data_IF_666295259541
#
_entry.id   IF_666295259541
#
_cell.length_a   1.000
_cell.length_b   1.000
_cell.length_c   1.000
_cell.angle_alpha   90.00
_cell.angle_beta   90.00
_cell.angle_gamma   90.00
#
_symmetry.space_group_name_H-M   'P 1'
#
loop_
_entity.id
_entity.type
_entity.pdbx_description
1 polymer ?
#
# COMPACT_ATOMS: atom_id res chain seq x y z
N UNK A 1 0.72 -1.73 -17.07
CA UNK A 1 2.53 -1.52 -17.67
C UNK A 1 3.28 -2.42 -16.77
N UNK A 2 4.04 -3.63 -16.81
CA UNK A 2 5.19 -3.76 -16.02
C UNK A 2 6.41 -3.28 -16.59
N UNK A 3 6.76 -2.96 -15.18
CA UNK A 3 8.20 -2.28 -15.04
C UNK A 3 9.25 -3.29 -14.54
N UNK A 4 10.20 -3.56 -14.84
CA UNK A 4 10.91 -4.45 -14.46
C UNK A 4 12.10 -3.65 -13.79
N UNK A 5 11.68 -3.80 -12.30
CA UNK A 5 12.70 -2.80 -11.22
C UNK A 5 13.35 -3.78 -10.42
N UNK A 6 14.51 -3.64 -9.96
CA UNK A 6 14.90 -4.81 -8.38
C UNK A 6 14.64 -3.36 -7.32
N UNK A 7 14.73 -2.30 -7.50
CA UNK A 7 14.65 -1.28 -6.78
C UNK A 7 13.59 -0.26 -6.11
N UNK A 8 13.04 0.56 -5.62
CA UNK A 8 12.07 1.74 -5.86
C UNK A 8 12.76 2.36 -6.92
N UNK A 9 13.74 2.79 -6.21
CA UNK A 9 13.97 4.11 -7.03
C UNK A 9 14.74 3.67 -8.64
N UNK A 10 14.53 2.65 -9.03
CA UNK A 10 14.77 1.96 -10.18
C UNK A 10 13.32 2.08 -11.07
N UNK A 11 12.32 1.66 -9.85
CA UNK A 11 11.11 1.41 -10.19
C UNK A 11 10.46 2.94 -10.59
N UNK A 12 10.92 4.10 -10.27
CA UNK A 12 10.54 5.47 -10.08
C UNK A 12 10.98 6.15 -10.96
N UNK A 13 12.69 5.37 -11.69
CA UNK A 13 13.23 5.99 -12.54
C UNK A 13 12.17 5.56 -13.93
N UNK A 14 11.23 4.51 -13.95
CA UNK A 14 11.20 3.49 -15.27
C UNK A 14 9.71 4.01 -15.48
N UNK A 15 9.57 4.82 -14.74
CA UNK A 15 7.52 5.47 -14.54
C UNK A 15 7.73 6.89 -15.81
N UNK A 16 6.73 7.14 -16.49
CA UNK A 16 6.61 8.13 -16.86
C UNK A 16 6.99 9.50 -15.87
N UNK A 17 7.68 10.67 -16.58
CA UNK A 17 7.85 11.73 -15.81
C UNK A 17 7.47 12.56 -14.93
N UNK A 18 5.93 12.32 -15.43
CA UNK A 18 4.77 13.10 -15.01
C UNK A 18 3.87 12.75 -13.75
N UNK A 19 4.81 11.35 -13.40
CA UNK A 19 4.02 10.47 -12.46
C UNK A 19 5.28 10.20 -11.77
N UNK A 20 6.74 10.69 -11.38
CA UNK A 20 7.86 10.54 -10.80
C UNK A 20 7.12 11.26 -9.71
N UNK A 21 7.01 12.29 -9.37
CA UNK A 21 7.32 13.15 -8.48
C UNK A 21 5.85 12.87 -7.44
N UNK A 22 4.30 11.98 -8.02
CA UNK A 22 3.89 11.64 -7.38
C UNK A 22 4.07 10.56 -6.84
N UNK A 23 4.66 9.58 -7.37
CA UNK A 23 5.49 8.23 -7.16
C UNK A 23 5.90 8.51 -5.96
N UNK A 24 7.29 9.58 -6.12
CA UNK A 24 8.15 9.83 -5.18
C UNK A 24 7.05 10.53 -3.56
N UNK A 25 6.36 11.15 -3.98
CA UNK A 25 5.96 12.14 -2.92
C UNK A 25 4.63 11.01 -2.16
N UNK A 26 4.20 9.89 -2.77
CA UNK A 26 3.73 8.88 -2.05
C UNK A 26 4.36 8.38 -1.21
N UNK A 27 5.59 7.79 -2.02
CA UNK A 27 6.76 6.77 -1.21
C UNK A 27 6.87 7.80 -0.28
N UNK A 28 7.92 8.71 -0.18
CA UNK A 28 8.16 9.79 1.05
C UNK A 28 6.86 9.64 2.43
N UNK A 29 5.23 9.91 1.69
CA UNK A 29 4.45 10.05 2.82
C UNK A 29 4.05 8.65 3.57
N UNK A 30 4.11 7.71 2.55
CA UNK A 30 4.16 6.43 2.80
C UNK A 30 4.97 5.85 4.68
N UNK A 31 6.34 6.08 4.20
CA UNK A 31 7.57 5.81 4.66
C UNK A 31 7.48 6.82 6.00
N UNK A 32 7.42 8.06 6.26
CA UNK A 32 6.93 8.98 7.01
C UNK A 32 6.08 8.94 8.42
N UNK A 33 5.38 8.19 7.69
CA UNK A 33 3.60 7.45 8.30
C UNK A 33 3.59 5.78 9.26
N UNK A 34 4.66 5.09 8.32
CA UNK A 34 4.64 4.07 8.40
C UNK A 34 5.33 3.08 9.97
N UNK A 35 4.38 2.28 11.03
CA UNK A 35 5.07 2.28 11.70
C UNK A 35 6.48 1.15 11.92
N UNK A 36 7.39 1.25 12.61
CA UNK A 36 8.39 0.99 13.00
C UNK A 36 8.43 -0.52 12.84
N UNK A 37 9.28 -1.18 12.09
CA UNK A 37 9.10 -2.96 11.85
C UNK A 37 8.54 -2.97 10.28
N UNK A 38 7.57 -2.54 9.86
CA UNK A 38 7.64 -2.93 8.48
C UNK A 38 9.05 -2.53 7.05
N UNK A 39 9.24 -3.38 6.07
CA UNK A 39 10.12 -2.54 5.42
C UNK A 39 9.58 -2.32 4.10
N UNK A 40 10.62 -1.82 3.14
CA UNK A 40 9.93 -1.15 1.69
C UNK A 40 10.71 -2.11 0.93
N UNK A 41 10.20 -2.79 0.06
CA UNK A 41 10.51 -3.70 -0.46
C UNK A 41 10.03 -3.39 -2.78
N UNK A 42 11.21 -4.34 -3.25
CA UNK A 42 10.05 -4.76 -4.63
C UNK A 42 9.35 -5.78 -4.30
N UNK A 43 7.97 -5.68 -5.00
CA UNK A 43 6.98 -6.78 -4.39
C UNK A 43 6.04 -6.68 -5.50
N UNK A 44 5.49 -8.08 -6.64
CA UNK A 44 4.78 -8.26 -7.58
C UNK A 44 4.66 -7.14 -8.91
N UNK A 45 6.22 -6.44 -9.02
CA UNK A 45 6.76 -5.56 -10.08
C UNK A 45 6.05 -3.96 -9.62
N UNK A 46 6.01 -4.01 -8.08
CA UNK A 46 5.51 -2.76 -7.73
C UNK A 46 6.67 -1.97 -6.09
N UNK A 47 6.17 -0.69 -5.75
CA UNK A 47 6.53 -0.63 -4.54
C UNK A 47 5.80 -1.22 -2.97
N UNK A 48 6.51 -2.31 -2.81
CA UNK A 48 5.52 -2.77 -1.30
C UNK A 48 6.56 -1.95 -0.27
N UNK A 49 5.64 -2.66 0.88
CA UNK A 49 5.54 -2.45 1.99
C UNK A 49 5.04 -3.54 2.94
N UNK A 50 6.28 -4.27 3.56
CA UNK A 50 6.17 -6.06 4.29
C UNK A 50 6.27 -6.03 5.70
N UNK A 51 5.59 -7.22 6.02
CA UNK A 51 6.39 -7.54 7.66
C UNK A 51 7.40 -8.37 7.52
N UNK A 52 8.74 -8.35 7.25
CA UNK A 52 10.07 -8.92 6.93
C UNK A 52 9.74 -10.26 8.01
N UNK A 53 10.74 -11.36 7.20
CA UNK A 53 10.20 -12.52 7.87
C UNK A 53 11.29 -12.81 9.17
N UNK A 54 12.16 -11.41 9.22
CA UNK A 54 12.81 -11.97 11.08
C UNK A 54 11.05 -10.97 12.16
N UNK A 55 10.74 -10.34 11.59
CA UNK A 55 9.84 -10.53 12.70
C UNK A 55 8.18 -11.36 12.48
N UNK A 56 8.12 -12.00 11.21
CA UNK A 56 6.97 -12.83 10.99
C UNK A 56 7.44 -13.97 10.12
N UNK A 57 8.64 -15.06 11.33
CA UNK A 57 8.90 -16.28 9.93
C UNK A 57 8.03 -16.85 9.09
N UNK A 58 6.89 -16.85 9.08
CA UNK A 58 6.21 -17.86 8.16
C UNK A 58 5.31 -16.91 6.80
N UNK A 59 5.53 -16.16 7.20
CA UNK A 59 5.37 -15.07 5.66
C UNK A 59 4.10 -15.35 4.77
N UNK A 60 4.19 -15.05 3.73
CA UNK A 60 2.80 -14.82 3.40
C UNK A 60 2.44 -16.69 2.83
N UNK A 61 1.04 -16.51 3.05
CA UNK A 61 0.74 -17.79 3.15
C UNK A 61 0.30 -18.58 1.55
N UNK A 62 0.34 -17.51 0.70
CA UNK A 62 0.17 -18.22 -0.98
C UNK A 62 1.82 -18.65 -1.11
N UNK A 63 2.62 -18.18 -0.61
CA UNK A 63 4.39 -18.68 -0.69
C UNK A 63 5.37 -17.78 0.43
N UNK A 64 5.37 -18.91 1.27
CA UNK A 64 6.02 -18.60 2.34
C UNK A 64 7.27 -17.91 2.18
N UNK A 65 7.76 -18.10 1.12
CA UNK A 65 9.26 -17.41 0.79
C UNK A 65 9.24 -16.17 0.54
N UNK A 66 7.84 -15.30 0.52
CA UNK A 66 7.01 -13.81 0.52
C UNK A 66 7.24 -13.97 1.92
N UNK A 67 7.63 -12.16 1.99
CA UNK A 67 7.65 -11.58 3.47
C UNK A 67 6.21 -11.33 3.59
N UNK A 68 5.26 -10.76 4.39
CA UNK A 68 3.69 -10.99 4.70
C UNK A 68 3.63 -9.11 4.05
N UNK A 69 2.46 -9.25 3.25
CA UNK A 69 2.02 -8.10 2.17
C UNK A 69 1.45 -7.15 3.32
N UNK A 70 1.71 -5.84 3.39
CA UNK A 70 1.05 -4.78 3.97
C UNK A 70 0.42 -3.91 3.17
N UNK A 71 1.33 -3.19 2.23
CA UNK A 71 0.75 -1.94 1.47
C UNK A 71 1.43 -2.00 -0.06
N UNK A 72 1.17 -1.34 -0.70
CA UNK A 72 2.14 -1.17 -1.79
C UNK A 72 1.97 -0.01 -3.21
N UNK A 73 2.26 0.68 -3.84
CA UNK A 73 1.81 1.61 -5.06
C UNK A 73 2.58 1.69 -6.08
N UNK A 74 1.53 1.82 -7.05
CA UNK A 74 2.08 1.60 -8.44
C UNK A 74 1.41 2.50 -9.30
N UNK A 75 2.30 2.97 -10.33
CA UNK A 75 1.74 3.65 -11.47
C UNK A 75 1.57 2.57 -12.98
N UNK A 76 0.26 2.35 -13.10
CA UNK A 76 -0.55 1.72 -13.65
C UNK A 76 -0.95 2.82 -15.07
N UNK A 77 -1.16 1.87 -16.28
CA UNK A 77 -1.53 2.32 -17.38
C UNK A 77 -2.10 3.72 -17.65
N UNK A 78 -3.97 3.88 -16.26
CA UNK A 78 -4.58 5.04 -16.30
C UNK A 78 -4.75 5.61 -15.06
N UNK A 79 -4.00 4.96 -14.12
CA UNK A 79 -4.16 5.48 -12.73
C UNK A 79 -2.73 5.02 -11.94
N UNK A 80 -2.39 6.23 -10.84
CA UNK A 80 -1.88 5.52 -9.81
C UNK A 80 -2.93 4.72 -8.44
N UNK A 81 -2.16 3.94 -8.45
CA UNK A 81 -2.78 3.06 -7.24
C UNK A 81 -2.05 2.51 -5.76
N UNK A 82 -2.73 2.75 -4.75
CA UNK A 82 -2.28 2.23 -3.58
C UNK A 82 -2.94 0.90 -3.31
N UNK A 83 -2.49 0.14 -2.96
CA UNK A 83 -2.99 -1.41 -2.24
C UNK A 83 -2.72 -1.33 -1.17
N UNK A 84 -4.00 -1.35 0.28
CA UNK A 84 -3.44 -1.55 1.52
C UNK A 84 -4.33 -2.68 1.75
N UNK A 85 -3.31 -3.73 2.58
CA UNK A 85 -3.84 -4.92 2.91
C UNK A 85 -4.92 -4.86 3.95
N UNK A 86 -4.87 -4.31 5.29
CA UNK A 86 -5.70 -4.04 6.20
C UNK A 86 -6.99 -3.76 5.54
N UNK A 87 -7.42 -2.32 4.70
CA UNK A 87 -8.47 -2.26 4.35
C UNK A 87 -9.04 -3.29 3.62
N UNK A 88 -8.87 -4.54 3.08
CA UNK A 88 -9.11 -5.86 2.22
C UNK A 88 -9.54 -6.44 3.55
N UNK A 89 -9.01 -6.52 4.89
CA UNK A 89 -8.97 -7.71 5.63
C UNK A 89 -9.80 -6.72 7.31
N UNK A 90 -10.28 -5.89 7.44
CA UNK A 90 -10.44 -5.02 8.63
C UNK A 90 -11.68 -4.18 7.75
N UNK A 91 -13.01 -4.40 8.46
CA UNK A 91 -14.08 -3.76 7.92
C UNK A 91 -14.17 -2.38 8.59
N UNK A 92 -13.94 -2.25 9.66
CA UNK A 92 -13.79 -1.34 10.54
C UNK A 92 -12.96 0.16 9.74
N UNK A 93 -11.85 -0.30 9.84
CA UNK A 93 -10.74 0.74 8.90
C UNK A 93 -11.71 0.70 7.09
N UNK A 94 -12.12 0.09 6.76
CA UNK A 94 -12.82 0.15 5.51
C UNK A 94 -13.90 1.07 6.01
N UNK A 95 -14.46 1.07 6.75
CA UNK A 95 -15.63 2.01 7.33
C UNK A 95 -15.11 3.38 7.31
N UNK A 96 -13.85 3.30 8.40
CA UNK A 96 -13.41 4.44 8.32
C UNK A 96 -12.38 5.67 7.20
N UNK A 97 -12.03 4.38 6.64
CA UNK A 97 -11.33 5.14 4.87
C UNK A 97 -12.42 5.75 4.29
N UNK A 98 -13.72 5.24 3.98
CA UNK A 98 -14.92 5.26 3.34
C UNK A 98 -15.26 6.96 3.66
N UNK A 99 -15.30 7.12 5.19
CA UNK A 99 -16.22 7.79 5.41
C UNK A 99 -15.53 9.04 5.94
N UNK A 100 -14.04 9.00 5.81
CA UNK A 100 -13.19 10.17 6.36
C UNK A 100 -12.71 10.53 4.41
N UNK A 101 -12.51 9.94 3.44
CA UNK A 101 -12.50 10.17 2.11
C UNK A 101 -13.16 11.40 1.38
N UNK A 102 -14.39 11.90 1.51
CA UNK A 102 -14.85 12.94 1.26
C UNK A 102 -14.37 14.38 1.58
N UNK A 103 -14.25 13.77 3.07
CA UNK A 103 -13.57 15.40 3.32
C UNK A 103 -11.87 16.25 2.49
N UNK A 104 -11.05 14.74 2.01
CA UNK A 104 -10.09 15.09 1.62
C UNK A 104 -10.01 15.13 0.12
N UNK A 105 -11.04 14.61 -0.61
CA UNK A 105 -11.95 14.50 -1.87
C UNK A 105 -12.61 14.63 -2.40
N UNK A 106 -12.95 15.73 -3.30
CA UNK A 106 -14.23 16.23 -3.84
C UNK A 106 -14.62 14.94 -5.20
N UNK A 107 -14.06 13.97 -5.19
CA UNK A 107 -14.69 13.42 -6.18
C UNK A 107 -14.84 11.59 -5.31
N UNK A 108 -15.54 10.97 -6.16
CA UNK A 108 -16.19 10.15 -5.72
C UNK A 108 -14.41 9.09 -5.63
N UNK A 109 -14.80 8.25 -4.40
CA UNK A 109 -13.37 6.97 -4.28
C UNK A 109 -14.15 5.86 -5.18
N UNK A 110 -12.63 6.05 -6.23
CA UNK A 110 -12.44 4.49 -7.16
C UNK A 110 -11.47 3.76 -6.43
N UNK A 111 -12.21 2.31 -5.87
CA UNK A 111 -11.46 1.20 -5.41
C UNK A 111 -11.97 -0.06 -5.97
N UNK A 112 -11.30 -0.92 -5.93
CA UNK A 112 -11.26 -2.43 -5.35
C UNK A 112 -11.09 -2.88 -4.10
N UNK A 113 -11.23 -4.42 -3.58
CA UNK A 113 -11.03 -4.98 -2.21
C UNK A 113 -10.22 -4.41 -1.63
N UNK A 114 -8.77 -4.27 -2.02
CA UNK A 114 -7.75 -3.54 -1.54
C UNK A 114 -6.99 -2.65 -2.47
N UNK A 115 -7.72 -1.82 -3.08
CA UNK A 115 -7.07 -1.18 -3.94
C UNK A 115 -7.92 -0.08 -4.53
N UNK A 116 -7.13 1.06 -4.15
CA UNK A 116 -7.60 2.76 -3.91
C UNK A 116 -7.37 3.36 -5.64
N UNK A 117 -7.30 3.90 -6.42
CA UNK A 117 -7.16 4.29 -7.86
C UNK A 117 -7.56 5.67 -7.81
N UNK A 118 -6.17 6.37 -7.93
CA UNK A 118 -6.07 7.59 -8.54
C UNK A 118 -5.81 7.56 -10.30
N UNK A 119 -6.93 8.03 -10.80
CA UNK A 119 -6.87 8.44 -12.24
C UNK A 119 -6.51 9.84 -12.61
N UNK A 120 -6.21 10.82 -11.37
CA UNK A 120 -5.86 12.21 -12.14
C UNK A 120 -4.93 12.32 -10.74
N UNK A 121 -3.69 12.93 -10.71
CA UNK A 121 -2.79 12.80 -9.61
C UNK A 121 -2.88 14.02 -8.71
N UNK A 122 -3.37 15.11 -9.20
CA UNK A 122 -3.86 16.17 -8.50
C UNK A 122 -4.54 15.99 -6.89
N UNK A 123 -5.61 14.95 -7.47
CA UNK A 123 -6.97 14.35 -6.30
C UNK A 123 -6.28 13.39 -5.39
N UNK A 124 -4.97 12.85 -5.25
CA UNK A 124 -4.44 11.72 -4.15
C UNK A 124 -4.54 12.88 -2.81
N UNK A 125 -4.99 12.20 -2.07
CA UNK A 125 -5.19 12.91 -0.57
C UNK A 125 -4.10 12.44 0.51
N UNK A 126 -3.04 12.96 -0.27
CA UNK A 126 -1.39 12.46 0.98
C UNK A 126 -1.91 12.56 2.41
N UNK A 127 -2.38 13.58 2.83
CA UNK A 127 -2.26 13.77 4.11
C UNK A 127 -3.67 12.21 4.63
N UNK A 128 -4.46 12.18 4.09
CA UNK A 128 -5.42 10.75 4.63
C UNK A 128 -4.52 9.41 4.51
N UNK A 129 -3.62 9.40 2.95
CA UNK A 129 -3.21 8.14 2.99
C UNK A 129 -1.42 7.47 4.06
N UNK A 130 -1.01 9.31 4.53
CA UNK A 130 -0.06 9.04 5.78
C UNK A 130 -0.64 8.42 6.92
N UNK A 131 -2.20 9.09 7.00
CA UNK A 131 -2.97 8.56 8.14
C UNK A 131 -3.41 7.23 7.99
N UNK A 132 -3.43 6.98 6.87
CA UNK A 132 -4.05 5.63 7.05
C UNK A 132 -2.62 4.46 6.62
N UNK A 133 -1.68 5.01 6.48
CA UNK A 133 -0.53 3.90 6.83
C UNK A 133 -0.25 4.35 7.98
N UNK A 134 -0.49 4.71 9.07
CA UNK A 134 -0.39 4.80 10.48
C UNK A 134 -0.75 3.96 11.36
N UNK A 135 -2.13 3.76 10.80
CA UNK A 135 -3.18 2.99 11.41
C UNK A 135 -2.79 1.71 12.25
N UNK A 136 -2.08 0.54 11.41
CA UNK A 136 -1.47 -0.59 11.80
C UNK A 136 -0.22 -0.88 11.63
N UNK A 137 -0.17 -1.44 13.22
CA UNK A 137 0.85 -1.62 13.25
C UNK A 137 1.42 -3.33 12.95
N UNK A 138 2.71 -3.46 12.81
CA UNK A 138 3.16 -5.16 12.42
C UNK A 138 2.79 -6.07 13.14
N UNK A 139 1.98 -5.95 14.78
CA UNK A 139 1.83 -6.86 15.35
C UNK A 139 0.43 -7.16 14.93
N UNK A 140 -0.02 -6.02 15.25
CA UNK A 140 -1.68 -5.69 14.63
C UNK A 140 -2.49 -6.53 13.12
N UNK A 141 -1.08 -6.07 12.62
CA UNK A 141 -1.42 -6.80 11.25
C UNK A 141 -1.29 -8.17 10.67
N UNK A 142 -0.29 -8.84 11.46
CA UNK A 142 0.20 -10.71 12.03
C UNK A 142 -1.48 -10.49 12.32
N UNK A 143 -2.21 -10.33 13.71
CA UNK A 143 -3.00 -10.72 14.31
C UNK A 143 -3.78 -11.07 13.15
N UNK A 144 -4.44 -9.78 12.40
CA UNK A 144 -5.68 -9.79 11.88
C UNK A 144 -5.18 -10.77 10.29
N UNK A 145 -4.08 -10.98 10.09
CA UNK A 145 -3.74 -11.68 8.74
C UNK A 145 -4.24 -13.30 9.10
N UNK A 146 -3.36 -13.76 10.22
CA UNK A 146 -3.84 -14.97 11.31
C UNK A 146 -4.85 -15.20 11.25
N UNK A 147 -6.07 -14.74 11.87
CA UNK A 147 -7.25 -14.67 11.70
C UNK A 147 -8.19 -14.81 10.85
N UNK A 148 -8.03 -13.67 9.87
CA UNK A 148 -8.82 -13.56 8.58
C UNK A 148 -8.47 -14.29 7.28
N UNK A 149 -7.26 -14.36 7.06
CA UNK A 149 -6.70 -14.68 6.04
C UNK A 149 -6.10 -16.03 5.63
N UNK A 150 -5.15 -16.01 6.64
CA UNK A 150 -4.49 -17.32 6.63
C UNK A 150 -5.09 -18.50 7.50
N UNK A 151 -6.53 -18.94 6.72
CA UNK A 151 -6.85 -20.17 7.19
C UNK A 151 -6.42 -20.79 7.35
N UNK A 152 -6.35 -21.55 8.82
CA UNK A 152 -6.30 -23.06 9.32
C UNK A 152 -6.36 -24.28 8.40
#
# INVERSE_FOLDING_TARGET
MQYKANTPDEYINQIPEERQAVMQKLRQVIKGNLPDGFEETMGYGMIGYVVPHRIYPDGYHCDPKLPLPFMSIASQKNFVAVYHMGIYADEELLKWFTSEYPKYCSRKLDMGKSCIRFKKIDDIPYELIGTLSARVTPAEWIETYESQIKKK
#
